data_IF_493296047501
#
_entry.id   IF_493296047501
#
_cell.length_a   1.000
_cell.length_b   1.000
_cell.length_c   1.000
_cell.angle_alpha   90.00
_cell.angle_beta   90.00
_cell.angle_gamma   90.00
#
_symmetry.space_group_name_H-M   'P 1'
#
loop_
_entity.id
_entity.type
_entity.pdbx_description
1 polymer ?
#
# COMPACT_ATOMS: atom_id res chain seq x y z
N UNK A 1 -29.72 -31.62 11.58
CA UNK A 1 -29.34 -30.72 11.08
C UNK A 1 -28.30 -29.25 12.63
N UNK A 2 -28.55 -29.53 13.30
CA UNK A 2 -27.09 -28.95 14.30
C UNK A 2 -25.58 -29.59 13.84
N UNK A 3 -25.62 -30.18 13.29
CA UNK A 3 -24.22 -30.78 12.97
C UNK A 3 -23.58 -29.54 11.61
N UNK A 4 -24.64 -29.60 10.84
CA UNK A 4 -24.88 -28.63 9.09
C UNK A 4 -24.16 -27.16 10.16
N UNK A 5 -25.07 -26.94 10.81
CA UNK A 5 -25.06 -25.21 11.46
C UNK A 5 -23.67 -25.43 11.79
N UNK A 6 -23.44 -26.33 12.75
CA UNK A 6 -21.82 -26.21 14.05
C UNK A 6 -20.81 -26.18 12.87
N UNK A 7 -20.48 -27.23 11.78
CA UNK A 7 -19.88 -26.73 10.81
C UNK A 7 -19.89 -25.93 10.08
N UNK A 8 -20.58 -25.21 9.78
CA UNK A 8 -20.93 -23.81 9.16
C UNK A 8 -20.34 -22.68 10.07
N UNK A 9 -20.46 -22.57 11.53
CA UNK A 9 -19.96 -21.86 12.22
C UNK A 9 -18.44 -22.02 12.40
N UNK A 10 -18.21 -23.08 12.28
CA UNK A 10 -16.74 -23.28 12.66
C UNK A 10 -15.41 -23.24 11.36
N UNK A 11 -16.11 -23.21 10.47
CA UNK A 11 -15.32 -22.51 9.19
C UNK A 11 -15.74 -20.95 9.21
N UNK A 12 -17.12 -20.30 10.17
CA UNK A 12 -17.81 -19.08 9.76
C UNK A 12 -17.48 -18.36 10.87
N UNK A 13 -15.74 -17.99 11.66
CA UNK A 13 -15.39 -17.28 12.86
C UNK A 13 -15.61 -16.11 11.69
N UNK A 14 -15.47 -15.73 10.54
CA UNK A 14 -15.75 -14.81 9.59
C UNK A 14 -16.77 -14.12 9.37
N UNK A 15 -17.97 -15.32 8.69
CA UNK A 15 -18.88 -14.96 8.80
C UNK A 15 -19.63 -14.60 9.82
N UNK A 16 -19.54 -14.66 11.06
CA UNK A 16 -20.20 -14.45 12.11
C UNK A 16 -19.68 -13.22 12.53
N UNK A 17 -18.18 -12.49 12.60
CA UNK A 17 -17.81 -11.31 12.30
C UNK A 17 -18.56 -10.67 11.38
N UNK A 18 -18.98 -11.19 10.14
CA UNK A 18 -19.89 -10.07 8.97
C UNK A 18 -21.24 -10.04 9.15
N UNK A 19 -21.86 -11.14 10.11
CA UNK A 19 -23.24 -10.67 10.58
C UNK A 19 -23.23 -9.60 11.53
N UNK A 20 -22.05 -9.82 12.64
CA UNK A 20 -22.18 -8.82 13.95
C UNK A 20 -21.95 -7.05 13.40
N UNK A 21 -21.65 -6.71 11.78
CA UNK A 21 -21.15 -5.63 11.26
C UNK A 21 -22.85 -5.40 10.00
N UNK A 22 -23.92 -5.72 10.87
CA UNK A 22 -25.00 -5.24 10.13
C UNK A 22 -24.86 -3.61 9.64
N UNK A 23 -25.24 -3.40 8.45
CA UNK A 23 -25.58 -2.09 7.57
C UNK A 23 -26.94 -2.06 8.14
N UNK A 24 -26.94 -0.39 8.70
CA UNK A 24 -27.80 0.54 8.78
C UNK A 24 -28.66 1.35 7.66
N UNK A 25 -29.86 0.60 7.51
CA UNK A 25 -30.26 1.52 6.03
C UNK A 25 -31.63 0.54 6.28
N UNK A 26 -32.76 1.19 4.99
CA UNK A 26 -33.40 0.16 4.38
C UNK A 26 -33.29 -1.00 3.72
N UNK A 27 -34.08 -1.87 3.94
CA UNK A 27 -34.09 -3.52 3.07
C UNK A 27 -32.99 -3.37 2.12
N UNK A 28 -33.61 -2.02 0.84
CA UNK A 28 -32.84 -2.57 -0.61
C UNK A 28 -31.62 -1.80 -0.38
N UNK A 29 -31.04 -0.45 0.38
CA UNK A 29 -30.51 -0.22 0.87
C UNK A 29 -29.91 -1.05 1.48
N UNK A 30 -29.30 -1.88 1.99
CA UNK A 30 -28.77 -2.63 2.76
C UNK A 30 -28.12 -3.63 1.83
N UNK A 31 -29.11 -3.72 1.35
CA UNK A 31 -28.62 -5.57 0.15
C UNK A 31 -27.94 -4.60 -0.68
N UNK A 32 -28.17 -3.41 -1.48
CA UNK A 32 -27.58 -2.44 -2.44
C UNK A 32 -25.76 -2.16 -1.72
N UNK A 33 -25.72 -1.90 -0.52
CA UNK A 33 -24.59 -1.50 -0.01
C UNK A 33 -23.78 -2.78 0.45
N UNK A 34 -24.11 -4.01 0.67
CA UNK A 34 -23.59 -5.06 0.88
C UNK A 34 -22.83 -5.71 -0.54
N UNK A 35 -22.94 -5.29 -1.65
CA UNK A 35 -23.28 -5.44 -3.04
C UNK A 35 -21.62 -4.65 -2.68
N UNK A 36 -21.67 -3.27 -3.22
CA UNK A 36 -20.84 -2.19 -2.94
C UNK A 36 -19.69 -2.46 -2.35
N UNK A 37 -19.77 -2.97 -0.74
CA UNK A 37 -18.92 -3.57 -0.02
C UNK A 37 -17.95 -4.39 -0.25
N UNK A 38 -18.76 -5.62 -0.93
CA UNK A 38 -17.96 -6.75 -1.45
C UNK A 38 -17.22 -6.16 -2.14
N UNK A 39 -17.43 -5.07 -2.86
CA UNK A 39 -16.10 -4.89 -4.38
C UNK A 39 -15.29 -4.29 -3.53
N UNK A 40 -15.57 -3.17 -3.06
CA UNK A 40 -14.53 -2.73 -1.95
C UNK A 40 -13.57 -3.50 -1.21
N UNK A 41 -14.06 -4.19 -0.75
CA UNK A 41 -13.18 -5.32 -0.01
C UNK A 41 -12.21 -6.00 -1.14
N UNK A 42 -12.71 -6.95 -2.20
CA UNK A 42 -12.00 -7.08 -2.76
C UNK A 42 -10.95 -6.17 -3.78
N UNK A 43 -11.94 -4.92 -3.94
CA UNK A 43 -10.48 -3.82 -4.07
C UNK A 43 -9.16 -3.89 -3.47
N UNK A 44 -9.24 -3.79 -1.78
CA UNK A 44 -8.44 -3.83 -1.37
C UNK A 44 -7.55 -4.82 -1.06
N UNK A 45 -8.29 -6.16 -1.23
CA UNK A 45 -7.34 -7.26 -1.69
C UNK A 45 -6.27 -7.41 -2.94
N UNK A 46 -6.94 -6.84 -4.09
CA UNK A 46 -6.81 -6.56 -5.41
C UNK A 46 -5.18 -5.80 -4.99
N UNK A 47 -5.14 -4.66 -4.39
CA UNK A 47 -4.43 -3.53 -4.17
C UNK A 47 -2.79 -3.81 -3.47
N UNK A 48 -3.54 -4.86 -2.22
CA UNK A 48 -3.00 -6.04 -1.34
C UNK A 48 -1.53 -6.80 -2.00
N UNK A 49 -2.25 -7.70 -3.12
CA UNK A 49 -1.75 -8.50 -3.86
C UNK A 49 -0.54 -8.12 -4.68
N UNK A 50 -1.17 -6.98 -5.78
CA UNK A 50 0.19 -5.89 -5.98
C UNK A 50 0.85 -5.61 -5.44
N UNK A 51 0.93 -5.08 -4.48
CA UNK A 51 2.00 -4.81 -3.58
C UNK A 51 2.73 -5.45 -2.90
N UNK A 52 2.20 -6.78 -2.46
CA UNK A 52 3.49 -8.11 -2.23
C UNK A 52 3.69 -8.89 -3.23
N UNK A 53 3.54 -8.37 -4.48
CA UNK A 53 4.00 -8.93 -5.82
C UNK A 53 4.76 -8.41 -5.82
N UNK A 54 5.02 -7.05 -6.12
CA UNK A 54 6.00 -5.86 -5.99
C UNK A 54 7.66 -5.64 -4.84
N UNK A 55 6.90 -5.95 -3.73
CA UNK A 55 7.67 -6.09 -2.73
C UNK A 55 8.53 -7.35 -2.50
N UNK A 56 7.65 -8.50 -3.11
CA UNK A 56 9.10 -9.80 -3.38
C UNK A 56 10.31 -9.47 -4.55
N UNK A 57 10.02 -8.73 -5.36
CA UNK A 57 11.18 -8.33 -6.11
C UNK A 57 11.52 -7.10 -6.08
N UNK A 58 11.36 -6.55 -4.95
CA UNK A 58 12.20 -5.04 -4.39
C UNK A 58 13.81 -5.32 -3.62
N UNK A 59 14.22 -4.58 -3.29
CA UNK A 59 15.36 -4.41 -2.47
C UNK A 59 14.83 -5.01 -1.19
N UNK A 60 15.77 -5.34 0.06
CA UNK A 60 15.46 -5.37 1.55
C UNK A 60 14.36 -3.46 1.97
N UNK A 61 15.71 -2.92 1.85
CA UNK A 61 14.52 -1.60 2.04
C UNK A 61 13.60 -1.09 1.20
N UNK A 62 13.21 -1.24 0.27
CA UNK A 62 12.02 -0.72 -0.45
C UNK A 62 11.03 -1.68 -0.37
N UNK A 63 11.47 -3.06 0.00
CA UNK A 63 10.39 -4.16 0.68
C UNK A 63 9.99 -3.78 1.73
N UNK A 64 10.90 -3.13 2.96
CA UNK A 64 10.39 -2.65 4.63
C UNK A 64 9.69 -1.45 4.07
N UNK A 65 9.21 -0.94 2.84
CA UNK A 65 8.59 0.41 2.71
C UNK A 65 7.23 -0.07 1.97
N UNK A 66 7.25 -0.91 0.95
CA UNK A 66 6.26 -1.74 0.55
C UNK A 66 5.41 -2.48 1.64
N UNK A 67 6.08 -3.65 2.43
CA UNK A 67 5.35 -3.83 3.62
C UNK A 67 4.46 -2.34 4.80
N UNK A 68 5.40 -1.56 4.82
CA UNK A 68 4.68 -0.68 5.61
C UNK A 68 3.26 0.14 4.90
N UNK A 69 3.55 0.52 3.88
CA UNK A 69 2.36 0.19 2.68
C UNK A 69 1.05 -0.34 2.83
N UNK A 70 1.70 -1.98 2.89
CA UNK A 70 0.03 -2.52 2.88
C UNK A 70 -0.18 -2.71 4.09
N UNK A 71 0.28 -2.52 5.62
CA UNK A 71 0.13 -1.96 6.89
C UNK A 71 -1.23 -1.18 6.62
N UNK A 72 -0.91 0.22 6.29
CA UNK A 72 -1.50 1.17 5.65
C UNK A 72 -2.55 0.71 5.41
N UNK A 73 -2.65 -0.35 4.45
CA UNK A 73 -3.53 -0.46 3.46
C UNK A 73 -4.84 -1.31 4.37
N UNK A 74 -4.26 -2.19 5.38
CA UNK A 74 -4.68 -3.04 5.80
C UNK A 74 -5.59 -2.04 6.92
N UNK A 75 -4.92 -1.13 7.07
CA UNK A 75 -5.63 -0.20 8.76
C UNK A 75 -6.95 1.14 7.53
N UNK A 76 -6.80 0.85 6.79
CA UNK A 76 -7.65 2.04 6.26
C UNK A 76 -8.59 1.01 5.89
N UNK A 77 -8.38 -0.12 5.36
CA UNK A 77 -9.44 -1.33 4.78
C UNK A 77 -10.47 -1.65 6.20
N UNK A 78 -9.55 -1.86 7.49
CA UNK A 78 -10.68 -1.72 8.43
C UNK A 78 -11.28 -0.77 8.58
N UNK A 79 -10.65 0.41 8.85
CA UNK A 79 -11.71 1.09 9.08
C UNK A 79 -12.75 1.93 8.16
N UNK A 80 -12.66 1.62 6.72
CA UNK A 80 -13.99 1.50 6.13
C UNK A 80 -14.73 0.23 5.91
N UNK A 81 -14.04 -1.00 6.12
CA UNK A 81 -14.95 -2.22 6.68
C UNK A 81 -16.09 -2.38 7.82
N UNK A 82 -15.70 -1.34 8.41
CA UNK A 82 -15.87 -0.79 9.62
C UNK A 82 -17.35 0.19 10.33
N UNK A 83 -17.41 0.47 9.06
CA UNK A 83 -18.54 1.66 8.61
C UNK A 83 -19.82 0.75 8.31
N UNK A 84 -20.69 1.18 9.74
CA UNK A 84 -22.24 0.45 9.74
C UNK A 84 -23.29 0.98 8.95
N UNK A 85 -23.36 2.59 8.14
CA UNK A 85 -23.97 3.29 7.38
C UNK A 85 -23.72 2.39 5.87
N UNK A 86 -25.19 2.04 5.52
CA UNK A 86 -25.41 1.76 4.03
C UNK A 86 -25.62 2.63 2.69
N UNK A 87 -26.09 4.05 3.52
CA UNK A 87 -25.66 5.14 2.55
C UNK A 87 -24.14 5.56 2.56
N UNK A 88 -23.32 5.68 3.53
CA UNK A 88 -22.08 5.35 2.85
C UNK A 88 -21.62 4.75 2.18
N UNK A 89 -21.85 3.18 1.77
CA UNK A 89 -21.04 2.77 0.46
C UNK A 89 -21.68 3.11 -0.52
N UNK A 90 -23.03 3.25 -0.73
CA UNK A 90 -23.31 4.07 -1.77
C UNK A 90 -23.28 4.96 -1.92
N UNK A 91 -23.20 6.22 -1.18
CA UNK A 91 -22.79 7.75 -1.34
C UNK A 91 -21.44 7.54 -2.18
N UNK A 92 -20.49 7.45 -1.14
CA UNK A 92 -19.41 7.45 -1.19
C UNK A 92 -17.96 6.75 -1.59
N UNK A 93 -18.58 5.20 -2.36
CA UNK A 93 -17.68 4.77 -3.12
C UNK A 93 -18.16 4.51 -4.21
N UNK A 94 -18.25 5.37 -5.10
CA UNK A 94 -18.75 5.48 -6.58
C UNK A 94 -17.86 4.78 -7.51
N UNK A 95 -16.64 5.48 -7.51
CA UNK A 95 -15.14 5.49 -8.19
C UNK A 95 -14.12 4.41 -7.01
N UNK A 96 -14.56 3.25 -6.72
CA UNK A 96 -14.13 1.99 -6.16
C UNK A 96 -12.53 2.18 -6.17
N UNK A 97 -11.99 2.24 -7.58
CA UNK A 97 -10.14 2.01 -7.70
C UNK A 97 -9.43 3.21 -7.03
N UNK A 98 -10.16 4.64 -7.30
CA UNK A 98 -9.11 5.63 -7.47
C UNK A 98 -9.55 5.89 -5.50
N UNK A 99 -10.74 5.59 -5.36
CA UNK A 99 -10.76 6.22 -4.12
C UNK A 99 -10.00 5.12 -2.88
N UNK A 100 -10.00 4.14 -3.29
CA UNK A 100 -8.67 3.36 -2.39
C UNK A 100 -7.16 3.98 -2.44
N UNK A 101 -6.82 3.94 -3.82
CA UNK A 101 -5.56 4.53 -4.20
C UNK A 101 -5.47 5.63 -3.21
N UNK A 102 -6.70 6.90 -3.09
CA UNK A 102 -6.98 8.07 -2.59
C UNK A 102 -6.53 7.81 -1.02
N UNK A 103 -7.28 6.79 -0.54
CA UNK A 103 -6.87 6.95 1.21
C UNK A 103 -5.62 6.42 1.66
N UNK A 104 -4.88 5.97 0.74
CA UNK A 104 -4.05 5.39 1.13
C UNK A 104 -2.72 6.86 0.17
N UNK A 105 -2.68 7.43 -0.38
CA UNK A 105 -2.22 8.20 -0.88
C UNK A 105 -2.22 9.74 0.13
N UNK A 106 -3.39 9.96 0.50
CA UNK A 106 -3.91 11.32 1.43
C UNK A 106 -3.73 10.90 3.24
N UNK A 107 -3.11 9.67 3.33
CA UNK A 107 -2.62 9.32 4.73
C UNK A 107 -1.52 10.02 5.16
N UNK A 108 -0.91 10.83 6.10
CA UNK A 108 0.63 11.12 6.66
C UNK A 108 1.29 9.72 6.19
N UNK A 109 1.29 9.15 7.07
CA UNK A 109 2.47 7.79 6.62
C UNK A 109 2.70 7.33 5.64
N UNK A 110 1.64 7.53 4.83
CA UNK A 110 1.92 7.09 3.26
C UNK A 110 3.28 8.55 2.60
N UNK A 111 2.47 9.92 3.18
CA UNK A 111 3.39 10.78 2.78
C UNK A 111 4.97 10.83 3.30
N UNK A 112 4.88 10.32 4.53
CA UNK A 112 6.38 9.88 5.57
C UNK A 112 6.77 9.37 4.68
N UNK A 113 6.34 7.80 4.28
CA UNK A 113 7.30 6.80 3.53
C UNK A 113 7.79 7.87 2.16
N UNK A 114 7.61 7.95 1.26
CA UNK A 114 7.81 8.86 0.63
C UNK A 114 9.01 9.51 0.76
N UNK A 115 8.72 10.44 1.45
CA UNK A 115 9.38 11.73 2.00
C UNK A 115 11.10 10.80 1.99
N UNK A 116 10.51 10.08 2.67
CA UNK A 116 11.83 8.87 3.06
C UNK A 116 12.88 8.07 2.13
N UNK A 117 11.90 7.72 1.30
CA UNK A 117 12.19 6.96 -0.15
C UNK A 117 13.03 8.26 -0.91
N UNK A 118 12.38 9.35 -0.93
CA UNK A 118 12.93 10.50 -1.59
C UNK A 118 13.98 10.90 -1.35
N UNK A 119 14.50 11.02 0.03
CA UNK A 119 15.70 11.47 0.56
C UNK A 119 17.20 10.68 0.44
N UNK A 120 16.17 9.35 0.97
CA UNK A 120 17.34 8.10 0.59
C UNK A 120 17.81 8.12 -1.10
N UNK A 121 17.10 8.12 -2.14
CA UNK A 121 17.17 8.53 -3.43
C UNK A 121 18.72 9.74 -3.82
N UNK A 122 18.45 10.73 -2.65
CA UNK A 122 19.24 11.79 -3.02
C UNK A 122 20.47 11.98 -2.59
N UNK A 123 20.56 10.79 -1.27
CA UNK A 123 21.35 10.58 -0.72
C UNK A 123 22.26 9.79 -1.62
N UNK A 124 21.74 8.80 -1.82
CA UNK A 124 22.44 7.47 -2.75
C UNK A 124 23.07 8.27 -4.32
N UNK A 125 22.37 9.64 -4.63
CA UNK A 125 22.71 10.26 -6.12
C UNK A 125 23.78 11.39 -5.27
N UNK A 126 24.44 11.42 -4.48
CA UNK A 126 25.13 12.58 -3.82
C UNK A 126 26.45 11.52 -3.81
N UNK A 127 26.08 10.36 -3.31
CA UNK A 127 27.37 9.62 -3.30
C UNK A 127 27.97 8.66 -4.59
N UNK A 128 26.71 8.79 -5.58
CA UNK A 128 27.16 8.34 -6.91
C UNK A 128 28.42 9.20 -7.85
N UNK A 129 27.90 10.82 -7.63
CA UNK A 129 28.12 12.35 -7.97
C UNK A 129 29.69 12.41 -7.53
N UNK A 130 29.93 12.15 -5.79
CA UNK A 130 30.92 12.29 -5.42
C UNK A 130 32.59 11.39 -5.68
N UNK A 131 31.34 10.09 -5.72
CA UNK A 131 32.45 8.98 -6.25
C UNK A 131 33.26 9.38 -7.55
N UNK A 132 32.10 9.95 -8.70
CA UNK A 132 32.31 10.04 -10.06
C UNK A 132 33.96 11.38 -9.60
N UNK A 133 32.91 12.26 -8.86
CA UNK A 133 33.94 13.34 -9.00
C UNK A 133 35.72 13.22 -8.59
N UNK A 134 35.81 12.24 -7.62
CA UNK A 134 37.06 11.79 -6.93
C UNK A 134 37.66 10.89 -8.28
N UNK A 135 37.21 10.07 -9.20
CA UNK A 135 37.56 9.54 -10.27
C UNK A 135 38.45 9.95 -11.18
N UNK A 136 37.45 11.46 -11.62
CA UNK A 136 38.08 12.57 -12.88
C UNK A 136 38.60 13.07 -11.91
N UNK A 137 39.24 13.60 -11.22
CA UNK A 137 40.33 14.25 -10.59
C UNK A 137 41.69 13.46 -10.18
N UNK A 138 41.23 11.92 -10.09
CA UNK A 138 42.78 10.81 -10.06
C UNK A 138 42.92 10.61 -11.38
N UNK A 139 42.43 11.00 -12.48
CA UNK A 139 42.54 10.56 -13.83
C UNK A 139 43.34 11.93 -14.35
N UNK A 140 43.21 13.01 -13.84
CA UNK A 140 43.70 13.96 -14.03
C UNK A 140 44.76 14.66 -13.57
N UNK A 141 44.86 13.78 -12.38
CA UNK A 141 46.31 13.92 -11.89
C UNK A 141 47.35 12.88 -12.67
N UNK A 142 47.48 11.61 -13.33
CA UNK A 142 47.84 10.51 -13.60
C UNK A 142 48.49 10.80 -14.86
N UNK A 143 47.82 12.09 -15.59
CA UNK A 143 47.93 12.59 -16.94
C UNK A 143 49.09 13.84 -17.02
N UNK A 144 49.54 13.88 -15.89
CA UNK A 144 50.51 15.27 -15.54
C UNK A 144 51.97 14.76 -16.93
N UNK A 145 51.92 15.42 -18.28
CA UNK A 145 52.96 15.31 -18.88
C UNK A 145 54.05 15.42 -18.79
N UNK A 146 54.75 14.18 -17.97
CA UNK A 146 56.33 14.81 -17.82
C UNK A 146 57.01 14.97 -18.94
N UNK A 147 57.65 16.58 -18.43
CA UNK A 147 58.63 17.09 -19.78
C UNK A 147 59.65 16.29 -19.47
N UNK A 148 60.32 15.63 -20.60
CA UNK A 148 61.45 15.40 -21.11
C UNK A 148 62.55 16.60 -21.08
N UNK A 149 63.87 16.24 -19.79
CA UNK A 149 64.78 17.07 -20.27
C UNK A 149 65.71 16.18 -21.35
N UNK A 150 65.93 17.37 -22.14
CA UNK A 150 66.82 17.25 -23.02
C UNK A 150 68.30 17.22 -22.92
#
# INVERSE_FOLDING_TARGET
MDNAIAAWEGEGGFAARMAELRLIGTVNQIAWAEQIRAQVDAEFDRVRKVLESVASKQSPEDGTDLQAIIRLLEDKRAEVMGNEQAGYFIHDWQELRDQVRQLIVRDPRYRAIKADQGARLRAAAERTSSSNRTQASTKLNRTTPRTAPS
#
